data_IF_102544716834
#
_entry.id   IF_102544716834
#
_cell.length_a   1.000
_cell.length_b   1.000
_cell.length_c   1.000
_cell.angle_alpha   90.00
_cell.angle_beta   90.00
_cell.angle_gamma   90.00
#
_symmetry.space_group_name_H-M   'P 1'
#
loop_
_entity.id
_entity.type
_entity.pdbx_description
1 polymer ?
#
# COMPACT_ATOMS: atom_id res chain seq x y z
N UNK A 1 -0.64 -7.08 8.00
CA UNK A 1 -1.22 -6.80 7.54
C UNK A 1 -1.56 -6.68 5.97
N UNK A 2 -2.75 -6.90 5.37
CA UNK A 2 -2.71 -7.13 4.25
C UNK A 2 -3.39 -5.90 3.39
N UNK A 3 -2.98 -5.67 2.37
CA UNK A 3 -3.60 -4.43 1.72
C UNK A 3 -3.74 -4.72 0.35
N UNK A 4 -4.98 -4.96 -0.28
CA UNK A 4 -5.13 -5.23 -1.31
C UNK A 4 -6.02 -3.36 -2.58
N UNK A 5 -5.65 -3.31 -3.75
CA UNK A 5 -5.67 -2.17 -4.09
C UNK A 5 -5.82 -2.56 -5.67
N UNK A 6 -7.02 -1.71 -6.72
CA UNK A 6 -7.27 -1.78 -7.50
C UNK A 6 -6.31 -0.86 -8.21
N UNK A 7 -5.45 -1.16 -9.27
CA UNK A 7 -4.35 0.28 -9.78
C UNK A 7 -5.15 0.78 -10.69
N UNK A 8 -5.11 2.45 -11.20
CA UNK A 8 -5.53 2.81 -11.93
C UNK A 8 -5.33 2.56 -13.49
N UNK A 9 -4.21 1.94 -13.59
CA UNK A 9 -4.25 1.68 -14.84
C UNK A 9 -4.35 -0.12 -14.92
N UNK A 10 -5.41 -0.33 -16.13
CA UNK A 10 -5.32 -1.83 -15.99
C UNK A 10 -4.28 -2.47 -17.20
N UNK A 11 -3.43 -1.65 -18.16
CA UNK A 11 -3.21 -1.63 -19.39
C UNK A 11 -1.44 -2.98 -19.17
N UNK A 12 -1.43 -4.26 -19.89
CA UNK A 12 -0.65 -4.73 -19.89
C UNK A 12 0.45 -4.20 -21.05
N UNK A 13 1.71 -4.03 -20.22
CA UNK A 13 2.56 -3.40 -21.33
C UNK A 13 3.44 -2.03 -20.43
N UNK A 14 2.30 -1.38 -20.22
CA UNK A 14 3.30 -0.11 -19.50
C UNK A 14 3.74 -0.65 -17.79
N UNK A 15 5.35 -0.49 -18.21
CA UNK A 15 6.06 -0.81 -16.42
C UNK A 15 5.23 0.44 -15.55
N UNK A 16 4.53 -0.02 -14.56
CA UNK A 16 4.53 1.10 -13.56
C UNK A 16 5.30 1.03 -12.01
N UNK A 17 5.71 1.84 -12.31
CA UNK A 17 6.43 1.99 -10.90
C UNK A 17 4.94 2.58 -9.61
N UNK A 18 5.17 1.44 -8.51
CA UNK A 18 4.23 2.20 -7.47
C UNK A 18 4.86 2.61 -6.08
N UNK A 19 4.63 3.14 -5.78
CA UNK A 19 5.25 3.96 -4.06
C UNK A 19 4.13 3.86 -3.28
N UNK A 20 4.26 3.22 -2.48
CA UNK A 20 3.46 2.94 -1.35
C UNK A 20 4.00 3.46 -0.38
N UNK A 21 3.42 4.68 0.29
CA UNK A 21 3.82 5.36 1.89
C UNK A 21 3.02 5.24 2.86
N UNK A 22 3.46 5.30 4.05
CA UNK A 22 2.22 5.15 5.58
C UNK A 22 3.21 5.51 6.30
N UNK A 23 2.89 6.73 7.12
CA UNK A 23 3.35 7.32 7.45
C UNK A 23 4.56 8.23 7.24
N UNK A 24 5.57 7.98 7.82
CA UNK A 24 7.35 8.18 7.44
C UNK A 24 8.04 7.26 6.53
N UNK A 25 7.10 6.01 6.65
CA UNK A 25 7.52 4.39 5.89
C UNK A 25 6.94 4.98 4.25
N UNK A 26 8.36 4.61 3.16
CA UNK A 26 8.18 4.65 2.15
C UNK A 26 8.73 3.49 1.02
N UNK A 27 8.00 2.56 0.11
CA UNK A 27 8.16 1.51 -0.70
C UNK A 27 7.96 1.83 -2.12
N UNK A 28 9.22 1.69 -2.95
CA UNK A 28 9.04 1.52 -3.85
C UNK A 28 8.76 -0.10 -4.92
N UNK A 29 7.86 0.08 -5.33
CA UNK A 29 8.10 -1.51 -6.36
C UNK A 29 7.84 -1.35 -7.76
N UNK A 30 8.53 -1.80 -8.51
CA UNK A 30 8.65 -2.03 -9.86
C UNK A 30 7.72 -2.76 -10.75
N UNK A 31 6.73 -3.08 -10.58
CA UNK A 31 6.12 -3.79 -10.94
C UNK A 31 4.35 -3.90 -10.72
N UNK A 32 3.84 -4.58 -11.60
CA UNK A 32 1.88 -4.56 -11.33
C UNK A 32 1.79 -5.46 -10.80
N UNK A 33 2.01 -4.62 -9.54
CA UNK A 33 1.62 -5.42 -7.93
C UNK A 33 -0.34 -4.84 -7.47
N UNK A 34 -0.39 -5.51 -6.84
CA UNK A 34 -1.80 -5.07 -6.63
C UNK A 34 -2.31 -5.31 -5.18
N UNK A 35 -1.12 -5.78 -4.76
CA UNK A 35 -1.18 -6.62 -3.32
C UNK A 35 0.04 -6.05 -2.80
N UNK A 36 0.14 -6.02 -1.06
CA UNK A 36 0.80 -5.37 -0.55
C UNK A 36 1.11 -5.66 0.89
N UNK A 37 1.65 -6.50 1.76
CA UNK A 37 1.80 -7.28 3.20
C UNK A 37 2.55 -5.90 3.93
N UNK A 38 2.10 -5.18 4.54
CA UNK A 38 2.69 -4.22 5.86
C UNK A 38 2.94 -5.27 6.76
N UNK A 39 3.56 -4.52 7.11
CA UNK A 39 4.50 -5.07 8.86
C UNK A 39 4.55 -3.79 9.44
N UNK A 40 3.86 -3.28 10.44
CA UNK A 40 4.12 -2.17 11.30
C UNK A 40 4.84 -2.44 12.28
N UNK A 41 6.14 -1.32 12.24
CA UNK A 41 6.91 -2.01 13.68
C UNK A 41 6.38 -1.39 14.80
N UNK A 42 5.61 -0.47 14.90
CA UNK A 42 4.55 -0.16 15.91
C UNK A 42 3.20 -0.45 15.87
N UNK A 43 2.53 -1.61 16.52
CA UNK A 43 1.22 -1.86 16.57
C UNK A 43 0.61 -0.81 17.52
N UNK A 44 0.69 0.10 17.90
CA UNK A 44 -0.04 1.22 18.55
C UNK A 44 -1.45 1.87 17.86
N UNK A 45 -0.86 2.06 16.19
CA UNK A 45 -1.99 2.80 15.55
C UNK A 45 -2.91 1.74 15.30
N UNK A 46 -4.69 2.19 15.58
CA UNK A 46 -5.23 1.25 15.16
C UNK A 46 -5.51 1.80 13.40
N UNK A 47 -5.00 2.43 12.95
CA UNK A 47 -5.36 2.86 12.11
C UNK A 47 -4.45 3.43 11.10
N UNK A 48 -3.97 2.83 9.74
CA UNK A 48 -2.97 3.42 8.90
C UNK A 48 -3.56 3.66 7.59
N UNK A 49 -3.38 4.87 6.91
CA UNK A 49 -3.30 5.03 6.01
C UNK A 49 -2.28 5.33 4.94
N UNK A 50 -2.63 4.77 4.24
CA UNK A 50 -1.68 4.43 2.66
C UNK A 50 -1.56 5.29 1.90
N UNK A 51 -0.52 5.79 1.30
CA UNK A 51 -0.52 6.60 -0.48
C UNK A 51 -0.03 5.71 -1.00
N UNK A 52 -0.85 5.38 -2.02
CA UNK A 52 -0.48 4.97 -3.38
C UNK A 52 -0.16 5.78 -4.82
N UNK A 53 1.06 5.84 -4.70
CA UNK A 53 1.09 6.66 -6.20
C UNK A 53 1.85 5.80 -6.98
N UNK A 54 1.02 5.81 -8.41
CA UNK A 54 1.14 5.19 -9.64
C UNK A 54 1.84 5.75 -10.32
N UNK A 55 3.18 5.33 -11.21
CA UNK A 55 3.42 6.26 -12.37
C UNK A 55 3.81 5.33 -13.75
N UNK A 56 3.35 5.41 -14.72
CA UNK A 56 3.51 4.78 -15.81
C UNK A 56 4.36 5.48 -16.47
N UNK A 57 5.53 4.48 -17.53
CA UNK A 57 6.55 4.83 -18.44
C UNK A 57 6.07 6.19 -18.92
N UNK A 58 5.32 7.14 -19.37
CA UNK A 58 4.90 8.07 -20.10
C UNK A 58 4.96 9.33 -19.49
N UNK A 59 5.06 8.97 -18.03
CA UNK A 59 5.01 10.49 -16.92
C UNK A 59 4.02 10.28 -16.03
N UNK A 60 2.67 9.82 -16.44
CA UNK A 60 1.47 9.99 -15.90
C UNK A 60 1.40 9.07 -14.46
N UNK A 61 0.52 9.98 -13.63
CA UNK A 61 1.15 9.59 -12.08
C UNK A 61 -0.71 9.58 -12.00
N UNK A 62 -0.84 8.88 -10.80
CA UNK A 62 -1.97 9.03 -10.01
C UNK A 62 -1.45 8.98 -8.82
N UNK A 63 -2.51 9.04 -7.48
CA UNK A 63 -1.99 8.74 -6.28
C UNK A 63 -3.60 8.26 -5.95
N UNK A 64 -3.85 7.01 -4.78
CA UNK A 64 -5.11 7.26 -4.26
C UNK A 64 -4.62 6.75 -2.64
N UNK A 65 -5.56 6.79 -1.61
CA UNK A 65 -5.63 6.93 -0.34
C UNK A 65 -6.44 5.29 0.08
N UNK A 66 -5.30 4.73 0.90
CA UNK A 66 -6.30 3.53 1.51
C UNK A 66 -6.03 3.50 3.17
N UNK A 67 -7.33 3.38 3.63
CA UNK A 67 -7.06 3.13 4.70
C UNK A 67 -7.53 1.73 5.57
N UNK A 68 -6.41 1.38 6.00
CA UNK A 68 -6.35 0.17 6.73
C UNK A 68 -6.76 -0.03 8.56
N UNK A 69 -7.70 -0.51 9.19
CA UNK A 69 -7.86 -0.58 10.23
C UNK A 69 -6.98 -1.68 11.26
N UNK A 70 -6.35 -1.82 11.99
CA UNK A 70 -5.84 -2.65 12.37
C UNK A 70 -5.77 -3.03 13.84
N UNK A 71 -6.59 -4.03 13.93
CA UNK A 71 -6.92 -4.81 14.70
C UNK A 71 -6.29 -5.42 15.75
N UNK A 72 -5.12 -5.21 16.68
CA UNK A 72 -4.52 -5.99 17.44
C UNK A 72 -5.56 -7.55 18.39
N UNK A 73 -5.28 -8.17 17.35
CA UNK A 73 -6.69 -9.37 18.51
C UNK A 73 -5.98 -9.39 19.91
N UNK A 74 -6.92 -9.60 20.96
CA UNK A 74 -6.85 -9.62 22.21
C UNK A 74 -5.70 -10.66 22.56
N UNK A 75 -4.73 -10.32 23.29
CA UNK A 75 -4.06 -11.96 23.96
C UNK A 75 -4.95 -12.84 24.92
N UNK A 76 -5.50 -13.70 24.72
CA UNK A 76 -6.12 -14.98 25.12
C UNK A 76 -5.31 -15.21 26.17
N UNK A 77 -5.10 -14.47 27.28
CA UNK A 77 -4.56 -14.73 28.37
C UNK A 77 -4.96 -15.77 29.06
N UNK A 78 -4.29 -16.94 28.62
CA UNK A 78 -5.40 -18.59 29.66
C UNK A 78 -4.94 -18.52 30.71
#
# INVERSE_FOLDING_TARGET
MFISWYPPFTLPGLTVQYIISVGTDQQYLNDSITNYTYCPMNSTNKQYLFNITTTNKAGNGSTSNITVEFHLGRPITK
#
